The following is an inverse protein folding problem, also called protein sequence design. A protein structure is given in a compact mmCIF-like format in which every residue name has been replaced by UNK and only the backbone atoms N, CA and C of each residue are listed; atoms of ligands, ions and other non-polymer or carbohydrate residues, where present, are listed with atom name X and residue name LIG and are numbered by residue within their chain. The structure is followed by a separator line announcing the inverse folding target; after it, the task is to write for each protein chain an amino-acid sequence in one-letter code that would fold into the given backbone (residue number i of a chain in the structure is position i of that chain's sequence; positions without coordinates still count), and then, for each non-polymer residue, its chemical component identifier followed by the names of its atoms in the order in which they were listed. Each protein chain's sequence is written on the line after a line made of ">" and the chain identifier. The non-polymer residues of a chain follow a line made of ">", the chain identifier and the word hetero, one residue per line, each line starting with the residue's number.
data_IF_953418810743
#
_entry.id   IF_953418810743
#
_cell.length_a   1.000
_cell.length_b   1.000
_cell.length_c   1.000
_cell.angle_alpha   90.00
_cell.angle_beta   90.00
_cell.angle_gamma   90.00
#
_symmetry.space_group_name_H-M   'P 1'
#
loop_
_entity.id
_entity.type
_entity.pdbx_description
1 polymer ?
#
# COMPACT_ATOMS: atom_id res chain seq x y z
N UNK A 1 25.43 -21.66 20.96
CA UNK A 1 24.69 -21.29 22.21
C UNK A 1 24.12 -20.27 22.28
N UNK A 2 23.90 -18.99 21.57
CA UNK A 2 23.57 -17.99 21.29
C UNK A 2 22.26 -17.76 20.96
N UNK A 3 21.93 -18.81 19.99
CA UNK A 3 20.23 -18.41 19.48
C UNK A 3 18.84 -19.36 20.83
N UNK A 4 19.61 -20.18 21.58
CA UNK A 4 18.68 -20.53 22.46
C UNK A 4 18.17 -19.32 23.77
N UNK A 5 18.85 -18.54 23.98
CA UNK A 5 18.58 -17.28 25.16
C UNK A 5 17.69 -15.99 24.11
N UNK A 6 17.58 -16.23 22.65
CA UNK A 6 16.42 -15.10 21.75
C UNK A 6 15.30 -16.13 21.45
N UNK A 7 15.23 -17.55 21.06
CA UNK A 7 14.51 -18.25 21.21
C UNK A 7 13.34 -19.03 22.38
N UNK A 8 13.33 -18.58 23.64
CA UNK A 8 12.56 -18.88 24.58
C UNK A 8 11.07 -19.23 24.14
N UNK A 9 10.71 -20.26 24.93
CA UNK A 9 9.59 -20.88 24.52
C UNK A 9 8.33 -19.37 24.68
N UNK A 10 8.74 -19.07 25.90
CA UNK A 10 7.31 -17.80 26.04
C UNK A 10 7.57 -16.59 24.67
N UNK A 11 9.04 -16.17 24.39
CA UNK A 11 8.74 -15.41 23.02
C UNK A 11 8.27 -16.07 21.45
N UNK A 12 8.70 -17.63 21.86
CA UNK A 12 7.83 -18.11 20.40
C UNK A 12 6.52 -18.15 20.95
N UNK A 13 6.05 -18.12 21.52
CA UNK A 13 4.19 -18.55 21.77
C UNK A 13 3.73 -17.10 21.48
N UNK A 14 4.59 -15.82 22.33
CA UNK A 14 4.19 -14.10 21.92
C UNK A 14 4.47 -13.55 20.32
N UNK A 15 5.21 -14.43 19.84
CA UNK A 15 5.36 -13.52 18.26
C UNK A 15 4.50 -14.53 17.47
N UNK A 16 4.03 -15.80 17.48
CA UNK A 16 3.20 -16.56 16.72
C UNK A 16 2.12 -15.93 16.94
N UNK A 17 1.34 -15.45 18.31
CA UNK A 17 -0.01 -14.83 18.76
C UNK A 17 -0.16 -13.50 18.31
N UNK A 18 0.93 -12.89 18.04
CA UNK A 18 1.02 -11.26 17.50
C UNK A 18 1.17 -11.52 16.32
N UNK A 19 1.71 -12.56 15.82
CA UNK A 19 1.69 -12.25 14.03
C UNK A 19 0.06 -13.14 13.73
N UNK A 20 -0.21 -13.81 14.20
CA UNK A 20 -1.59 -14.64 14.00
C UNK A 20 -2.85 -13.28 13.89
N UNK A 21 -2.69 -12.52 15.39
CA UNK A 21 -3.38 -11.58 15.53
C UNK A 21 -3.64 -10.24 14.67
N UNK A 22 -2.18 -10.18 14.36
CA UNK A 22 -1.87 -8.90 13.57
C UNK A 22 -2.41 -9.01 11.89
N UNK A 23 -2.35 -10.68 11.83
CA UNK A 23 -2.84 -11.05 10.70
C UNK A 23 -4.25 -10.86 9.78
N UNK A 24 -5.10 -11.41 11.01
CA UNK A 24 -6.27 -11.69 11.60
C UNK A 24 -6.74 -10.13 11.38
N UNK A 25 -6.74 -8.98 12.01
CA UNK A 25 -6.57 -7.69 12.48
C UNK A 25 -6.99 -6.83 10.74
N UNK A 26 -5.41 -7.20 9.85
CA UNK A 26 -5.57 -7.14 8.45
C UNK A 26 -6.48 -7.24 7.63
N UNK A 27 -6.41 -9.14 7.85
CA UNK A 27 -7.60 -9.75 6.96
C UNK A 27 -9.11 -8.28 6.84
N UNK A 28 -9.33 -8.76 8.63
CA UNK A 28 -10.46 -7.72 8.73
C UNK A 28 -10.52 -6.44 8.40
N UNK A 29 -9.39 -5.65 8.08
CA UNK A 29 -9.70 -4.15 7.86
C UNK A 29 -9.85 -4.19 6.63
N UNK A 30 -8.95 -5.06 5.33
CA UNK A 30 -9.08 -5.20 4.01
C UNK A 30 -10.27 -5.32 3.65
N UNK A 31 -10.65 -6.18 4.42
CA UNK A 31 -12.07 -6.65 3.67
C UNK A 31 -13.00 -5.65 3.88
N UNK A 32 -13.30 -4.88 5.01
CA UNK A 32 -14.21 -3.88 5.02
C UNK A 32 -14.12 -2.32 4.39
N UNK A 33 -12.68 -2.42 3.99
CA UNK A 33 -12.02 -1.53 2.88
C UNK A 33 -12.43 -1.68 1.55
N UNK A 34 -12.65 -2.76 1.22
CA UNK A 34 -12.78 -3.15 -0.43
C UNK A 34 -13.54 -2.72 -0.57
N UNK A 35 -15.13 -2.63 -0.35
CA UNK A 35 -16.54 -1.67 -0.68
C UNK A 35 -16.04 -0.44 -0.70
N UNK A 36 -15.46 0.27 -0.09
CA UNK A 36 -14.79 1.56 0.18
C UNK A 36 -14.20 2.32 -0.81
N UNK A 37 -12.81 1.70 -1.10
CA UNK A 37 -12.14 1.54 -2.09
C UNK A 37 -12.87 1.40 -3.65
N UNK A 38 -14.12 0.52 -3.65
CA UNK A 38 -14.89 0.46 -5.02
C UNK A 38 -15.84 1.80 -5.19
N UNK A 39 -16.04 2.46 -3.99
CA UNK A 39 -17.12 3.46 -3.90
C UNK A 39 -16.02 4.72 -4.37
N UNK A 40 -14.97 4.96 -3.74
CA UNK A 40 -14.37 6.23 -3.63
C UNK A 40 -13.37 6.32 -4.44
N UNK A 41 -12.60 5.04 -4.99
CA UNK A 41 -10.97 4.66 -5.68
C UNK A 41 -11.63 3.90 -7.28
N UNK A 42 -13.25 3.93 -7.42
CA UNK A 42 -13.57 3.62 -8.85
C UNK A 42 -13.09 4.35 -9.55
N UNK A 43 -12.01 3.83 -10.75
CA UNK A 43 -11.20 3.95 -12.13
C UNK A 43 -9.95 5.11 -11.43
N UNK A 44 -9.44 5.28 -10.31
CA UNK A 44 -8.89 5.86 -9.83
C UNK A 44 -7.09 6.09 -10.55
N UNK A 45 -6.86 4.62 -10.80
CA UNK A 45 -5.85 4.47 -11.90
C UNK A 45 -5.83 4.83 -13.57
N UNK A 46 -7.12 4.76 -14.01
CA UNK A 46 -7.66 5.74 -15.34
C UNK A 46 -7.23 6.86 -15.34
N UNK A 47 -8.47 7.80 -13.88
CA UNK A 47 -8.19 9.01 -13.96
C UNK A 47 -6.60 9.45 -13.68
N UNK A 48 -5.78 9.28 -13.02
CA UNK A 48 -4.73 9.31 -12.44
C UNK A 48 -3.62 9.12 -13.92
N UNK A 49 -3.51 8.15 -14.46
CA UNK A 49 -3.10 8.10 -16.27
C UNK A 49 -3.32 8.98 -16.06
N UNK A 50 -4.98 9.81 -16.79
CA UNK A 50 -5.39 10.42 -18.08
C UNK A 50 -4.86 11.85 -17.96
N UNK A 51 -5.01 12.48 -16.31
CA UNK A 51 -4.76 13.36 -16.20
C UNK A 51 -3.38 13.94 -15.81
N UNK A 52 -2.38 12.97 -14.73
CA UNK A 52 -0.99 13.02 -14.87
C UNK A 52 -0.31 12.74 -16.36
N UNK A 53 -0.91 12.07 -17.34
CA UNK A 53 -0.28 12.14 -18.71
C UNK A 53 -0.79 13.54 -18.96
N UNK A 54 -2.00 14.18 -19.36
CA UNK A 54 -2.35 15.22 -19.69
C UNK A 54 -1.22 16.65 -18.83
N UNK A 55 -1.30 16.35 -17.29
CA UNK A 55 -0.35 17.24 -16.86
C UNK A 55 1.28 17.26 -17.42
N UNK A 56 2.03 15.85 -17.97
CA UNK A 56 3.55 15.64 -18.44
C UNK A 56 3.19 15.97 -19.77
N UNK A 57 2.43 15.89 -20.67
CA UNK A 57 2.13 16.10 -22.04
C UNK A 57 2.43 17.74 -22.60
N UNK A 58 1.54 18.49 -21.38
CA UNK A 58 1.72 19.84 -21.86
C UNK A 58 2.64 20.56 -21.10
N UNK A 59 3.26 20.07 -19.82
CA UNK A 59 4.64 20.26 -19.60
C UNK A 59 5.47 20.31 -20.15
N UNK A 60 5.44 19.18 -21.23
CA UNK A 60 6.84 19.01 -22.22
C UNK A 60 6.71 19.67 -23.41
N UNK A 61 5.45 19.91 -23.50
CA UNK A 61 4.99 20.76 -25.03
C UNK A 61 5.56 22.43 -24.61
N UNK A 62 5.55 22.57 -23.51
CA UNK A 62 5.45 23.88 -22.82
C UNK A 62 7.03 24.15 -22.97
N UNK A 63 8.05 23.42 -22.53
CA UNK A 63 8.88 22.95 -22.26
C UNK A 63 10.20 22.89 -23.92
N UNK A 64 9.07 22.84 -24.71
CA UNK A 64 9.58 22.30 -26.25
C UNK A 64 9.83 23.86 -26.84
N UNK A 65 8.40 24.13 -26.70
CA UNK A 65 7.87 25.57 -27.49
C UNK A 65 8.27 26.64 -26.61
N UNK A 66 8.81 26.77 -25.35
CA UNK A 66 9.14 27.89 -24.93
C UNK A 66 10.42 27.95 -24.76
N UNK A 67 11.18 26.44 -24.31
CA UNK A 67 11.93 26.62 -23.50
C UNK A 67 13.67 26.35 -24.54
N UNK A 68 13.64 26.40 -25.78
CA UNK A 68 14.50 26.83 -26.95
C UNK A 68 15.12 27.65 -27.09
#
# INVERSE_FOLDING_TARGET
>A
MFLGAYFTTGRIIFMIFFITAFIALMIYSYRKDIPNHQRYYKQAGIKVLFYGGLIVAVFVAIRLIFGS
#
